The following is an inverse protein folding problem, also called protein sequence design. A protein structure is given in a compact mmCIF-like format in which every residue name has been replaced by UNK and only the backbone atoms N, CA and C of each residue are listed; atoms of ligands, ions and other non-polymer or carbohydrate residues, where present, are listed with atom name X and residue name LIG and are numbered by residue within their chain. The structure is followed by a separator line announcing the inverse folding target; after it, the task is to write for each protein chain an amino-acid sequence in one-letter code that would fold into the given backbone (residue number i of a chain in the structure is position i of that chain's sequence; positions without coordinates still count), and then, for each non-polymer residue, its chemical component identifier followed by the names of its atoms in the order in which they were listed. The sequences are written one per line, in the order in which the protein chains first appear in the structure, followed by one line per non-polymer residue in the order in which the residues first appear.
data_IF_098196208545
#
_entry.id   IF_098196208545
#
_cell.length_a   1.000
_cell.length_b   1.000
_cell.length_c   1.000
_cell.angle_alpha   90.00
_cell.angle_beta   90.00
_cell.angle_gamma   90.00
#
_symmetry.space_group_name_H-M   'P 1'
#
loop_
_entity.id
_entity.type
_entity.pdbx_description
1 polymer ?
#
# COMPACT_ATOMS: atom_id res chain seq x y z
N UNK A 1 -8.54 -14.97 -18.42
CA UNK A 1 -9.23 -13.76 -18.00
C UNK A 1 -8.35 -13.64 -16.93
N UNK A 2 -7.65 -12.88 -16.64
CA UNK A 2 -7.02 -11.96 -16.15
C UNK A 2 -8.44 -11.09 -14.89
N UNK A 3 -8.84 -11.95 -13.36
CA UNK A 3 -9.44 -11.11 -12.97
C UNK A 3 -9.61 -9.84 -12.66
N UNK A 4 -9.81 -9.12 -13.14
CA UNK A 4 -9.67 -7.53 -12.59
C UNK A 4 -10.17 -7.43 -11.15
N UNK A 5 -9.25 -6.62 -10.89
CA UNK A 5 -8.98 -5.66 -9.26
C UNK A 5 -10.58 -5.14 -8.98
N UNK A 6 -11.09 -5.57 -7.62
CA UNK A 6 -12.29 -4.77 -7.89
C UNK A 6 -12.69 -3.90 -7.96
N UNK A 7 -13.32 -2.56 -7.84
CA UNK A 7 -13.41 -1.08 -7.21
C UNK A 7 -13.95 -1.27 -6.19
N UNK A 8 -13.51 -0.41 -5.41
CA UNK A 8 -14.26 -0.28 -4.08
C UNK A 8 -14.52 1.49 -3.72
N UNK A 9 -15.54 1.74 -3.07
CA UNK A 9 -15.84 3.46 -3.11
C UNK A 9 -15.98 3.33 -1.26
N UNK A 10 -15.64 3.82 -0.96
CA UNK A 10 -15.81 4.69 0.38
C UNK A 10 -16.67 6.12 0.58
N UNK A 11 -16.62 6.91 1.57
CA UNK A 11 -18.04 8.15 1.55
C UNK A 11 -16.95 9.31 0.90
N UNK A 12 -15.44 9.32 1.14
CA UNK A 12 -14.88 10.11 0.49
C UNK A 12 -14.05 9.64 -0.83
N UNK A 13 -13.58 8.48 -0.90
CA UNK A 13 -13.10 7.86 -1.79
C UNK A 13 -13.22 6.89 -2.70
N UNK A 14 -12.80 6.90 -3.88
CA UNK A 14 -13.07 5.67 -5.00
C UNK A 14 -11.54 5.20 -4.72
N UNK A 15 -11.63 3.53 -4.78
CA UNK A 15 -10.18 3.04 -4.82
C UNK A 15 -10.62 2.16 -6.61
N UNK A 16 -9.70 2.58 -7.67
CA UNK A 16 -9.79 1.43 -8.42
C UNK A 16 -8.32 1.11 -9.13
N UNK A 17 -8.26 -0.05 -9.93
CA UNK A 17 -7.07 -0.39 -10.24
C UNK A 17 -6.48 0.31 -11.08
N UNK A 18 -5.03 0.74 -10.27
CA UNK A 18 -3.93 1.20 -10.64
C UNK A 18 -3.62 1.00 -12.00
N UNK A 19 -3.38 1.71 -13.11
CA UNK A 19 -2.90 1.38 -14.42
C UNK A 19 -2.02 2.32 -14.70
N UNK A 20 -1.69 2.25 -16.27
CA UNK A 20 -0.65 3.25 -16.95
C UNK A 20 -1.13 4.87 -16.78
N UNK A 21 -2.07 5.20 -16.70
CA UNK A 21 -2.38 6.15 -16.71
C UNK A 21 -2.33 7.39 -15.21
N UNK A 22 -1.89 6.26 -14.84
CA UNK A 22 -1.58 7.03 -13.31
C UNK A 22 0.00 6.87 -13.16
N UNK A 23 0.54 7.55 -13.98
CA UNK A 23 1.88 6.61 -14.00
C UNK A 23 2.88 7.94 -13.40
N UNK A 24 2.19 8.73 -14.37
CA UNK A 24 2.76 10.80 -13.88
C UNK A 24 2.76 10.82 -12.17
N UNK A 25 1.14 10.77 -11.84
CA UNK A 25 0.83 10.61 -10.82
C UNK A 25 1.47 10.09 -10.15
N UNK A 26 2.08 8.93 -9.94
CA UNK A 26 3.09 7.88 -9.05
C UNK A 26 4.43 8.44 -8.79
N UNK A 27 4.89 9.00 -10.21
CA UNK A 27 5.99 9.13 -10.02
C UNK A 27 6.06 10.62 -9.41
N UNK A 28 4.98 11.70 -9.96
CA UNK A 28 4.95 13.04 -8.92
C UNK A 28 5.16 12.98 -7.44
N UNK A 29 4.22 12.14 -7.30
CA UNK A 29 3.90 11.52 -5.35
C UNK A 29 5.51 11.36 -4.88
N UNK A 30 6.36 10.41 -5.25
CA UNK A 30 7.63 9.77 -5.29
C UNK A 30 8.28 11.01 -5.29
N UNK A 31 8.33 11.57 -6.22
CA UNK A 31 9.65 12.99 -6.02
C UNK A 31 9.34 13.88 -4.41
N UNK A 32 8.30 13.89 -4.00
CA UNK A 32 8.59 14.39 -2.82
C UNK A 32 9.21 13.33 -1.53
N UNK A 33 10.45 14.18 -1.13
CA UNK A 33 11.33 13.58 -0.16
C UNK A 33 10.29 13.07 1.07
N UNK A 34 9.24 14.17 1.22
CA UNK A 34 8.66 13.93 2.45
C UNK A 34 7.80 12.49 2.55
N UNK A 35 7.22 12.31 1.24
CA UNK A 35 6.49 10.95 0.93
C UNK A 35 7.30 9.76 0.87
N UNK A 36 8.49 9.83 0.13
CA UNK A 36 9.46 8.81 0.27
C UNK A 36 10.78 8.54 1.79
N UNK A 37 10.29 8.87 2.51
CA UNK A 37 11.28 9.74 3.88
C UNK A 37 11.84 8.38 4.64
N UNK A 38 10.93 7.45 4.16
CA UNK A 38 11.06 6.21 5.57
C UNK A 38 11.08 5.47 4.71
N UNK A 39 10.97 5.06 3.32
CA UNK A 39 11.38 4.09 1.94
C UNK A 39 12.62 3.95 1.03
N UNK A 40 13.33 2.78 1.48
CA UNK A 40 14.74 3.44 0.32
C UNK A 40 13.92 3.03 -1.25
N UNK A 41 14.33 3.33 -2.02
CA UNK A 41 14.11 3.59 -3.68
C UNK A 41 15.36 4.76 -4.40
N UNK A 42 15.16 4.46 -6.02
CA UNK A 42 15.65 5.46 -6.59
C UNK A 42 15.15 7.03 -6.99
N UNK A 43 14.52 7.46 -5.81
CA UNK A 43 13.64 8.75 -5.95
C UNK A 43 14.24 9.44 -6.70
N UNK A 44 15.62 9.70 -6.57
CA UNK A 44 16.59 10.63 -6.82
C UNK A 44 16.83 10.54 -8.59
N UNK A 45 17.14 9.58 -8.98
CA UNK A 45 17.13 9.25 -10.54
C UNK A 45 15.87 8.65 -11.21
N UNK A 46 15.17 9.83 -12.16
CA UNK A 46 14.22 9.63 -12.81
C UNK A 46 14.21 8.07 -13.91
N UNK A 47 15.10 8.06 -14.31
CA UNK A 47 15.49 6.87 -15.54
C UNK A 47 14.82 5.91 -14.85
N UNK A 48 16.07 5.69 -13.14
CA UNK A 48 15.89 4.59 -12.56
C UNK A 48 14.00 4.19 -11.59
N UNK A 49 13.65 5.73 -11.58
CA UNK A 49 12.52 5.70 -10.74
C UNK A 49 11.03 4.84 -11.46
N UNK A 50 11.05 5.45 -12.67
CA UNK A 50 10.46 5.41 -14.03
C UNK A 50 10.21 4.16 -13.98
N UNK A 51 11.83 3.83 -14.43
CA UNK A 51 11.72 1.59 -14.39
C UNK A 51 11.00 0.96 -13.15
N UNK A 52 11.35 1.90 -12.27
CA UNK A 52 11.08 0.61 -10.82
C UNK A 52 9.31 1.06 -10.67
N UNK A 53 8.88 2.23 -10.99
CA UNK A 53 7.16 2.17 -11.10
C UNK A 53 6.65 1.21 -12.34
N UNK A 54 7.16 1.43 -13.10
CA UNK A 54 6.77 0.71 -14.71
C UNK A 54 6.26 -0.72 -14.50
N UNK A 55 7.65 -1.13 -13.83
CA UNK A 55 7.92 -2.65 -13.51
C UNK A 55 6.74 -3.16 -12.52
N UNK A 56 6.52 -2.51 -11.62
CA UNK A 56 5.37 -2.88 -11.06
C UNK A 56 3.87 -2.54 -11.03
N UNK A 57 3.82 -1.77 -12.08
CA UNK A 57 2.72 -1.83 -13.03
C UNK A 57 2.67 -2.72 -13.81
N UNK A 58 3.38 -3.24 -14.62
CA UNK A 58 3.05 -4.48 -15.28
C UNK A 58 3.28 -5.99 -14.59
N UNK A 59 3.68 -5.68 -13.61
CA UNK A 59 3.84 -6.65 -12.88
C UNK A 59 2.23 -7.67 -12.82
N UNK A 60 2.65 -9.08 -12.71
CA UNK A 60 1.09 -9.78 -12.66
C UNK A 60 0.99 -10.25 -11.21
N UNK A 61 0.24 -10.26 -10.48
CA UNK A 61 -0.02 -10.40 -9.38
C UNK A 61 -0.93 -11.52 -8.60
N UNK A 62 -1.07 -12.21 -7.86
CA UNK A 62 -2.14 -13.35 -7.94
C UNK A 62 -3.55 -12.41 -7.74
N UNK A 63 -4.33 -13.56 -8.14
CA UNK A 63 -5.90 -13.00 -8.10
C UNK A 63 -6.28 -12.09 -7.21
N UNK A 64 -6.97 -11.30 -7.55
CA UNK A 64 -7.14 -10.24 -6.23
C UNK A 64 -5.92 -8.96 -5.45
N UNK A 65 -5.24 -8.91 -6.00
CA UNK A 65 -4.32 -8.71 -5.44
C UNK A 65 -3.49 -7.37 -6.29
N UNK A 66 -3.12 -6.87 -6.19
CA UNK A 66 -2.01 -5.43 -6.66
C UNK A 66 -2.36 -4.26 -6.10
N UNK A 67 -2.29 -3.37 -6.80
CA UNK A 67 -2.21 -1.92 -6.52
C UNK A 67 -3.76 -1.33 -6.93
N UNK A 68 -4.22 -0.55 -6.41
CA UNK A 68 -5.27 0.73 -6.25
C UNK A 68 -4.92 1.72 -5.92
N UNK A 69 -5.26 2.82 -7.20
CA UNK A 69 -5.33 4.16 -6.89
C UNK A 69 -6.42 4.75 -5.94
N UNK A 70 -6.12 5.44 -5.33
CA UNK A 70 -6.72 6.41 -4.53
C UNK A 70 -7.24 7.80 -5.10
N UNK A 71 -9.00 7.34 -5.56
CA UNK A 71 -9.25 8.92 -5.89
C UNK A 71 -10.19 9.89 -4.94
N UNK A 72 -10.03 11.32 -4.49
CA UNK A 72 -10.95 11.93 -3.84
C UNK A 72 -11.36 12.63 -4.86
N UNK A 73 -12.27 13.77 -4.37
CA UNK A 73 -12.95 14.41 -5.16
C UNK A 73 -12.08 15.21 -6.18
N UNK A 74 -10.68 15.63 -5.81
CA UNK A 74 -10.32 16.76 -6.23
C UNK A 74 -8.87 15.78 -7.04
N UNK A 75 -8.89 14.69 -7.40
CA UNK A 75 -8.23 13.27 -8.11
C UNK A 75 -7.71 12.73 -7.48
N UNK A 76 -6.77 12.30 -8.05
CA UNK A 76 -5.33 11.00 -7.72
C UNK A 76 -4.84 11.73 -6.05
N UNK A 77 -4.70 11.22 -4.99
CA UNK A 77 -4.49 11.69 -3.93
C UNK A 77 -3.18 10.21 -3.49
N UNK A 78 -3.17 9.02 -3.87
CA UNK A 78 -2.15 8.34 -3.20
C UNK A 78 -2.73 6.57 -3.92
N UNK A 79 -2.23 5.36 -3.55
CA UNK A 79 -2.42 4.40 -3.78
C UNK A 79 -2.14 3.42 -2.69
N UNK A 80 -3.45 2.45 -2.50
CA UNK A 80 -2.80 0.92 -1.63
C UNK A 80 -2.47 0.17 -2.22
N UNK A 81 -1.51 -0.70 -1.88
CA UNK A 81 -1.32 -2.16 -2.22
C UNK A 81 -1.73 -3.44 -1.14
N UNK A 82 -2.07 -4.64 -2.02
CA UNK A 82 -2.09 -5.75 -1.26
C UNK A 82 -1.26 -6.69 -2.35
N UNK A 83 -0.27 -7.24 -1.95
CA UNK A 83 0.64 -8.28 -2.89
C UNK A 83 1.79 -9.12 -2.02
N UNK A 84 2.38 -9.51 -2.35
CA UNK A 84 3.14 -10.90 -1.81
C UNK A 84 4.41 -9.75 -1.25
N UNK A 85 4.69 -9.95 -0.10
CA UNK A 85 6.12 -9.09 0.42
C UNK A 85 7.16 -9.05 -0.68
N UNK A 86 7.63 -8.38 -0.94
CA UNK A 86 8.97 -8.35 -1.94
C UNK A 86 8.68 -9.44 -3.62
N UNK A 87 7.31 -9.13 -4.01
CA UNK A 87 6.30 -9.57 -4.83
C UNK A 87 6.81 -11.08 -4.53
N UNK A 88 7.44 -12.23 -3.90
CA UNK A 88 7.28 -13.52 -4.42
C UNK A 88 7.13 -13.81 -2.98
N UNK A 89 7.11 -13.31 -1.88
CA UNK A 89 7.47 -13.72 -0.84
C UNK A 89 6.04 -14.75 0.04
N UNK A 90 5.77 -15.98 0.74
CA UNK A 90 4.30 -15.81 1.47
C UNK A 90 3.60 -14.89 2.31
N UNK A 91 4.27 -14.00 2.52
CA UNK A 91 3.58 -12.79 3.00
C UNK A 91 2.58 -12.36 2.68
N UNK A 92 1.53 -11.97 2.87
CA UNK A 92 0.67 -10.48 1.95
C UNK A 92 1.00 -8.98 2.29
N UNK A 93 1.61 -8.51 1.91
CA UNK A 93 1.30 -6.93 2.71
C UNK A 93 0.77 -6.28 2.36
N UNK A 94 -0.16 -5.15 3.03
CA UNK A 94 -0.59 -4.05 2.65
C UNK A 94 -0.13 -3.02 2.95
N UNK A 95 0.07 -1.64 1.84
CA UNK A 95 0.81 -0.65 2.25
C UNK A 95 -0.10 0.87 1.63
N UNK A 96 0.44 1.33 2.13
CA UNK A 96 -0.28 2.96 1.52
C UNK A 96 0.60 4.20 1.45
N UNK A 97 0.58 4.92 0.54
CA UNK A 97 1.34 5.76 0.01
C UNK A 97 0.27 6.87 -0.37
N UNK A 98 0.22 8.28 0.47
CA UNK A 98 0.07 9.30 0.12
C UNK A 98 0.52 10.79 -0.57
N UNK A 99 0.17 11.49 -1.47
CA UNK A 99 0.43 12.80 -1.79
C UNK A 99 0.96 14.16 0.20
N UNK A 100 1.56 14.38 0.12
CA UNK A 100 1.84 15.43 0.79
C UNK A 100 0.05 16.07 1.68
N UNK A 101 -0.70 16.55 0.86
CA UNK A 101 -1.87 17.15 1.04
C UNK A 101 -2.67 16.68 1.58
N UNK A 102 -2.41 15.17 1.05
CA UNK A 102 -4.01 14.26 1.43
C UNK A 102 -3.92 14.09 2.75
N UNK A 103 -2.22 14.26 3.13
CA UNK A 103 -2.33 13.97 4.68
C UNK A 103 -2.85 14.52 5.75
N UNK A 104 -3.39 13.60 7.16
CA UNK A 104 -4.24 14.24 8.27
C UNK A 104 -5.47 14.25 7.84
N UNK A 105 -6.09 13.72 6.78
CA UNK A 105 -7.10 13.94 6.25
C UNK A 105 -8.14 12.20 7.21
N UNK A 106 -7.50 11.34 7.11
CA UNK A 106 -7.96 9.91 7.60
C UNK A 106 -7.79 9.21 6.23
N UNK A 107 -7.34 9.89 5.20
CA UNK A 107 -7.83 9.27 4.28
C UNK A 107 -6.82 7.62 3.80
N UNK A 108 -5.93 7.51 4.24
CA UNK A 108 -4.83 6.16 4.37
C UNK A 108 -5.91 5.17 4.89
N UNK A 109 -6.55 5.52 6.57
CA UNK A 109 -7.38 4.41 7.42
C UNK A 109 -8.53 4.22 6.55
N UNK A 110 -9.06 5.27 5.92
CA UNK A 110 -10.21 5.17 4.83
C UNK A 110 -10.27 3.87 3.54
N UNK A 111 -9.09 4.33 2.70
CA UNK A 111 -8.63 3.60 1.56
C UNK A 111 -8.38 2.21 2.08
N UNK A 112 -7.67 1.95 3.35
CA UNK A 112 -7.20 0.67 3.51
C UNK A 112 -8.39 -0.06 4.17
N UNK A 113 -9.77 0.45 4.73
CA UNK A 113 -10.21 -0.60 5.24
C UNK A 113 -10.79 -1.40 4.34
N UNK A 114 -11.67 -1.04 3.02
CA UNK A 114 -11.88 -2.13 2.23
C UNK A 114 -10.99 -3.17 1.80
N UNK A 115 -10.05 -2.58 1.22
CA UNK A 115 -8.56 -3.41 0.82
C UNK A 115 -8.46 -4.98 1.90
N UNK A 116 -8.06 -4.22 3.21
CA UNK A 116 -8.39 -5.10 4.08
C UNK A 116 -9.24 -6.12 4.67
N UNK A 117 -10.28 -5.62 4.56
CA UNK A 117 -11.55 -6.70 4.31
C UNK A 117 -10.97 -7.68 2.98
N UNK A 118 -11.47 -7.05 1.44
CA UNK A 118 -11.28 -8.05 0.92
C UNK A 118 -10.21 -8.96 0.91
N UNK A 119 -9.05 -8.65 1.25
CA UNK A 119 -7.89 -10.14 1.61
C UNK A 119 -8.43 -10.77 2.97
N UNK A 120 -8.95 -10.22 3.92
CA UNK A 120 -9.32 -11.07 4.88
C UNK A 120 -10.71 -12.10 4.72
N UNK A 121 -11.72 -11.36 4.31
CA UNK A 121 -13.08 -12.21 3.85
C UNK A 121 -13.11 -12.78 1.92
N UNK A 122 -12.67 -12.20 1.67
CA UNK A 122 -12.72 -12.59 -0.04
C UNK A 122 -11.90 -13.53 -0.40
N UNK A 123 -10.56 -13.04 -0.01
CA UNK A 123 -9.34 -14.14 -0.26
C UNK A 123 -9.33 -14.87 0.61
N UNK A 124 -9.73 -15.14 1.72
CA UNK A 124 -9.68 -15.72 2.71
C UNK A 124 -8.17 -15.61 3.31
N UNK A 125 -7.38 -14.71 3.11
CA UNK A 125 -5.92 -15.11 3.89
C UNK A 125 -5.83 -14.96 5.42
N UNK A 126 -5.49 -15.70 5.77
CA UNK A 126 -5.30 -16.10 7.67
C UNK A 126 -4.88 -14.85 8.32
N UNK A 127 -4.01 -14.06 7.66
CA UNK A 127 -3.34 -12.97 8.27
C UNK A 127 -2.95 -11.66 7.22
N UNK A 128 -2.33 -10.64 7.31
CA UNK A 128 -1.78 -9.54 6.22
C UNK A 128 -1.04 -8.69 6.90
N UNK A 129 -0.28 -8.46 6.18
CA UNK A 129 1.09 -7.89 7.37
C UNK A 129 0.97 -6.57 6.64
N UNK A 130 1.97 -5.35 7.62
CA UNK A 130 2.77 -4.07 7.41
C UNK A 130 3.47 -3.70 7.96
N UNK A 131 4.70 -4.09 7.20
CA UNK A 131 6.11 -3.68 7.37
C UNK A 131 6.21 -2.25 7.74
N UNK A 132 6.42 -1.63 8.77
CA UNK A 132 6.45 -0.02 8.59
C UNK A 132 7.65 0.05 9.93
N UNK A 133 8.42 1.48 9.40
CA UNK A 133 9.95 2.37 10.05
C UNK A 133 8.66 2.53 11.72
N UNK A 134 9.73 2.22 12.38
CA UNK A 134 9.25 2.33 13.84
C UNK A 134 9.52 4.06 13.81
N UNK A 135 9.73 4.84 13.39
CA UNK A 135 10.11 6.05 13.14
C UNK A 135 8.57 6.74 12.42
N UNK A 136 8.16 5.46 11.63
CA UNK A 136 6.66 6.18 10.73
C UNK A 136 5.69 6.42 11.44
N UNK A 137 5.93 7.47 12.63
CA UNK A 137 4.58 7.78 13.30
C UNK A 137 3.19 7.32 12.83
N UNK A 138 2.84 8.03 11.65
CA UNK A 138 1.53 8.01 10.85
C UNK A 138 1.22 6.94 10.03
N UNK A 139 1.91 6.37 9.71
CA UNK A 139 1.84 4.80 9.30
C UNK A 139 1.74 3.86 10.36
N UNK A 140 2.43 3.99 11.56
CA UNK A 140 1.40 3.15 12.90
C UNK A 140 0.51 3.49 13.35
N UNK A 141 -0.08 4.37 13.37
CA UNK A 141 -1.46 5.10 13.86
C UNK A 141 -2.44 4.69 13.17
N UNK A 142 -2.31 4.92 11.76
CA UNK A 142 -3.31 3.75 10.65
C UNK A 142 -3.36 2.21 10.75
N UNK A 143 -2.17 1.34 10.69
CA UNK A 143 -1.79 0.38 11.44
C UNK A 143 -3.25 0.11 12.57
N UNK A 144 -2.66 0.80 13.79
CA UNK A 144 -3.49 0.65 15.13
C UNK A 144 -4.91 0.92 15.00
N UNK A 145 -5.18 2.01 14.01
CA UNK A 145 -7.07 2.55 13.58
C UNK A 145 -7.45 0.89 12.65
N UNK A 146 -6.54 0.54 11.88
CA UNK A 146 -7.32 -1.04 11.11
C UNK A 146 -7.18 -2.09 12.17
N UNK A 147 -6.76 -1.81 13.42
CA UNK A 147 -6.58 -2.88 14.38
C UNK A 147 -5.40 -4.35 14.17
N UNK A 148 -4.26 -4.16 13.68
CA UNK A 148 -2.81 -4.15 12.90
C UNK A 148 -2.36 -4.25 14.80
N UNK A 149 -1.87 -5.55 14.92
CA UNK A 149 -0.75 -5.50 16.35
C UNK A 149 -0.01 -5.73 16.05
N UNK A 150 1.26 -5.60 16.43
CA UNK A 150 2.90 -5.44 16.98
C UNK A 150 3.18 -6.91 16.93
N UNK A 151 3.94 -7.77 15.60
CA UNK A 151 4.36 -8.91 16.13
C UNK A 151 6.15 -8.71 15.69
N UNK A 152 6.93 -7.55 16.12
CA UNK A 152 7.92 -8.16 16.08
C UNK A 152 8.76 -7.25 15.50
N UNK A 153 10.10 -7.64 15.11
CA UNK A 153 10.86 -6.54 14.12
C UNK A 153 11.59 -7.60 13.05
N UNK A 154 11.46 -7.50 11.48
CA UNK A 154 11.88 -7.76 10.61
C UNK A 154 12.74 -7.18 9.84
N UNK A 155 14.00 -7.86 9.12
CA UNK A 155 14.81 -7.43 8.17
C UNK A 155 13.70 -6.58 7.15
N UNK A 156 13.73 -5.65 6.13
CA UNK A 156 13.23 -5.25 5.14
C UNK A 156 14.28 -3.99 4.23
N UNK A 157 15.02 -4.47 3.31
CA UNK A 157 15.93 -3.75 2.27
C UNK A 157 16.80 -3.25 3.29
N UNK A 158 17.61 -3.92 3.91
CA UNK A 158 18.61 -3.60 4.64
C UNK A 158 18.22 -2.59 5.75
N UNK A 159 17.11 -2.40 6.33
CA UNK A 159 16.56 -1.59 7.15
C UNK A 159 15.59 -3.10 8.14
N UNK A 160 15.74 -2.33 9.08
CA UNK A 160 14.55 -2.71 10.57
C UNK A 160 13.48 -2.32 11.05
N UNK A 161 13.05 -2.81 10.24
CA UNK A 161 11.10 -2.65 10.12
C UNK A 161 10.13 -3.13 11.46
N UNK A 162 9.72 -2.83 12.00
CA UNK A 162 8.48 -3.00 12.89
C UNK A 162 6.57 -4.03 11.98
N UNK A 163 7.01 -5.08 12.12
CA UNK A 163 5.89 -6.17 11.91
C UNK A 163 4.57 -5.93 12.55
N UNK A 164 3.63 -5.36 11.50
CA UNK A 164 2.62 -4.78 12.01
C UNK A 164 1.14 -6.25 11.73
N UNK A 165 0.34 -7.23 12.01
CA UNK A 165 -0.03 -8.02 12.17
C UNK A 165 -1.89 -7.54 12.13
N UNK A 166 -2.69 -8.03 10.72
CA UNK A 166 -4.06 -8.04 11.27
C UNK A 166 -4.73 -9.35 10.80
N UNK A 167 -5.38 -10.03 11.51
CA UNK A 167 -6.13 -11.56 10.80
C UNK A 167 -6.48 -12.16 11.96
N UNK A 168 -7.07 -13.56 11.34
CA UNK A 168 -7.92 -14.75 12.65
C UNK A 168 -6.28 -14.69 13.75
N UNK A 169 -7.14 -14.67 15.05
CA UNK A 169 -6.00 -15.39 15.83
C UNK A 169 -6.60 -16.93 15.75
N UNK A 170 -5.32 -17.50 15.24
CA UNK A 170 -5.28 -19.04 15.10
C UNK A 170 -5.87 -18.95 16.96
N UNK A 171 -6.81 -19.39 17.46
CA UNK A 171 -7.48 -19.93 18.30
C UNK A 171 -6.77 -21.27 19.11
#
# INVERSE_FOLDING_TARGET
MPTQLPTFRTPRLMLRPRGMKDLEACMAMDRDPEVTRFLPGPWTDPIAHRAFVEDRMRHIYPVGMGYWSIIAPDGFVGWILLTPLDLHGPEIEIGWRLVRPAWGRGYATEAARPVLRHALHTLELRQVIADIDPAHMASIRVAHKLGFKPAGSAPHDGRTVTRYVAGSSSG
#
